data_IF_454623801155
#
_entry.id   IF_454623801155
#
_cell.length_a   1.000
_cell.length_b   1.000
_cell.length_c   1.000
_cell.angle_alpha   90.00
_cell.angle_beta   90.00
_cell.angle_gamma   90.00
#
_symmetry.space_group_name_H-M   'P 1'
#
loop_
_entity.id
_entity.type
_entity.pdbx_description
1 polymer ?
#
# COMPACT_ATOMS: atom_id res chain seq x y z
N UNK A 1 7.42 13.29 10.31
CA UNK A 1 8.16 13.10 9.28
C UNK A 1 8.26 11.74 8.58
N UNK A 2 8.43 11.23 7.72
CA UNK A 2 8.65 9.60 7.22
C UNK A 2 10.24 9.54 7.47
N UNK A 3 10.60 8.27 7.85
CA UNK A 3 12.37 8.13 7.94
C UNK A 3 12.80 8.55 6.57
N UNK A 4 14.02 9.34 6.98
CA UNK A 4 14.97 9.92 5.79
C UNK A 4 14.66 8.35 4.31
N UNK A 5 15.24 7.13 5.10
CA UNK A 5 15.48 5.76 4.24
C UNK A 5 13.87 5.60 3.62
N UNK A 6 12.55 5.88 3.90
CA UNK A 6 11.50 5.59 3.43
C UNK A 6 10.88 6.65 1.95
N UNK A 7 11.43 7.68 1.78
CA UNK A 7 10.93 8.75 0.93
C UNK A 7 11.37 7.79 -0.54
N UNK A 8 12.81 8.16 -0.67
CA UNK A 8 12.98 7.45 -2.11
C UNK A 8 12.59 6.39 -2.08
N UNK A 9 12.09 4.99 -1.39
CA UNK A 9 11.80 3.70 -1.91
C UNK A 9 10.10 4.06 -2.01
N UNK A 10 8.97 4.70 -1.56
CA UNK A 10 8.25 5.06 -1.81
C UNK A 10 7.63 6.12 -3.09
N UNK A 11 9.02 6.86 -3.62
CA UNK A 11 8.88 7.77 -5.12
C UNK A 11 9.06 6.32 -6.15
N UNK A 12 9.59 5.18 -6.12
CA UNK A 12 10.36 4.51 -6.46
C UNK A 12 8.49 3.96 -6.65
N UNK A 13 8.17 3.32 -5.39
CA UNK A 13 6.51 2.63 -5.78
C UNK A 13 5.93 3.59 -6.69
N UNK A 14 6.01 4.83 -6.26
CA UNK A 14 4.91 6.28 -7.06
C UNK A 14 5.41 5.60 -8.62
N UNK A 15 6.38 5.54 -9.24
CA UNK A 15 6.47 5.29 -10.61
C UNK A 15 5.94 4.21 -10.98
N UNK A 16 5.77 3.20 -10.21
CA UNK A 16 5.69 1.69 -10.72
C UNK A 16 4.06 1.67 -10.98
N UNK A 17 3.37 2.61 -10.16
CA UNK A 17 2.00 2.21 -9.14
C UNK A 17 1.37 3.41 -10.06
N UNK A 18 1.60 4.48 -10.93
CA UNK A 18 1.49 5.19 -11.94
C UNK A 18 1.17 4.61 -13.31
N UNK A 19 1.89 3.52 -13.38
CA UNK A 19 1.67 2.71 -15.11
C UNK A 19 1.01 1.46 -14.42
N UNK A 20 0.76 0.78 -12.94
CA UNK A 20 0.04 -0.37 -13.05
C UNK A 20 -0.72 -0.15 -11.49
N UNK A 21 -2.06 -1.30 -11.32
CA UNK A 21 -2.50 -1.26 -10.49
C UNK A 21 -1.90 -1.56 -8.97
N UNK A 22 -0.84 -2.67 -9.22
CA UNK A 22 -0.21 -3.12 -8.03
C UNK A 22 1.32 -3.05 -8.25
N UNK A 23 2.40 -3.46 -7.81
CA UNK A 23 3.89 -3.54 -7.94
C UNK A 23 4.34 -4.73 -9.13
N UNK A 24 3.47 -5.45 -9.60
CA UNK A 24 3.83 -6.37 -10.34
C UNK A 24 3.00 -6.52 -11.91
N UNK A 25 2.04 -5.42 -11.68
CA UNK A 25 1.12 -4.93 -12.40
C UNK A 25 -0.32 -5.20 -12.41
N UNK A 26 -1.79 -5.73 -13.02
CA UNK A 26 -2.80 -5.16 -12.96
C UNK A 26 -2.81 -6.39 -11.79
N UNK A 27 -3.02 -7.43 -11.42
CA UNK A 27 -3.41 -8.19 -10.52
C UNK A 27 -2.18 -8.24 -8.72
N UNK A 28 -3.35 -8.18 -7.81
CA UNK A 28 -2.98 -8.57 -6.61
C UNK A 28 -1.84 -9.67 -6.80
N UNK A 29 -0.92 -9.26 -6.19
CA UNK A 29 0.44 -10.79 -5.81
C UNK A 29 0.78 -10.58 -4.72
N UNK A 30 1.45 -12.08 -4.18
CA UNK A 30 2.73 -11.99 -3.21
C UNK A 30 3.05 -10.88 -2.71
N UNK A 31 3.64 -10.24 -3.83
CA UNK A 31 4.45 -9.02 -3.87
C UNK A 31 4.11 -7.91 -3.32
N UNK A 32 2.90 -7.52 -3.22
CA UNK A 32 2.01 -6.83 -2.78
C UNK A 32 1.67 -7.00 -1.21
N UNK A 33 1.47 -8.30 -1.07
CA UNK A 33 0.90 -8.71 0.36
C UNK A 33 1.95 -8.88 1.43
N UNK A 34 3.01 -8.95 0.86
CA UNK A 34 4.48 -9.38 2.03
C UNK A 34 4.78 -7.65 2.41
N UNK A 35 4.10 -6.37 1.80
CA UNK A 35 3.94 -5.35 2.52
C UNK A 35 3.01 -5.32 4.04
N UNK A 36 2.16 -6.30 3.83
CA UNK A 36 0.89 -6.27 5.25
C UNK A 36 1.33 -5.70 6.59
N UNK A 37 2.56 -7.00 6.46
CA UNK A 37 2.93 -7.25 8.09
C UNK A 37 3.70 -6.11 8.34
N UNK A 38 4.49 -5.14 8.07
CA UNK A 38 4.76 -3.58 8.19
C UNK A 38 3.88 -2.46 7.90
N UNK A 39 2.54 -3.02 7.96
CA UNK A 39 1.08 -2.06 7.86
C UNK A 39 1.40 -1.20 9.31
N UNK A 40 1.78 -1.41 10.33
CA UNK A 40 2.04 -0.81 11.56
C UNK A 40 2.84 0.49 11.37
N UNK A 41 3.46 -0.20 10.62
CA UNK A 41 4.93 0.60 9.79
C UNK A 41 4.73 2.05 9.24
N UNK A 42 3.79 1.60 7.97
CA UNK A 42 3.30 2.68 7.36
C UNK A 42 1.88 3.29 7.97
N UNK A 43 1.04 2.86 8.60
CA UNK A 43 -0.07 3.82 9.64
C UNK A 43 1.06 4.71 10.57
N UNK A 44 2.49 4.26 11.01
CA UNK A 44 3.03 4.96 12.31
C UNK A 44 4.24 6.32 11.34
N UNK A 45 4.60 5.72 9.94
CA UNK A 45 5.57 6.44 9.98
C UNK A 45 5.38 7.16 8.48
N UNK A 46 4.69 6.35 7.40
CA UNK A 46 3.66 7.05 6.60
C UNK A 46 2.70 7.81 6.81
N UNK A 47 3.19 8.77 7.47
CA UNK A 47 1.50 9.62 7.45
C UNK A 47 1.09 10.12 6.40
N UNK A 48 -0.07 11.09 6.43
CA UNK A 48 -0.80 11.74 5.79
C UNK A 48 0.05 12.53 4.91
N UNK A 49 0.95 13.10 4.94
CA UNK A 49 1.64 13.45 3.79
C UNK A 49 2.81 13.02 3.00
N UNK A 50 3.04 11.97 3.47
CA UNK A 50 3.77 11.01 2.67
C UNK A 50 2.61 10.00 1.74
N UNK A 51 1.73 9.54 2.47
CA UNK A 51 0.53 9.40 1.25
C UNK A 51 -0.48 10.21 0.27
N UNK A 52 0.01 11.85 0.58
CA UNK A 52 -0.62 12.92 0.36
C UNK A 52 0.15 13.50 -1.10
N UNK A 53 1.24 13.05 -0.70
CA UNK A 53 2.51 13.13 -2.08
C UNK A 53 1.92 12.24 -2.61
N UNK A 54 1.59 11.25 -2.58
CA UNK A 54 1.84 9.98 -3.76
C UNK A 54 0.10 9.34 -3.74
N UNK A 55 -0.10 9.99 -4.35
CA UNK A 55 -2.15 9.15 -5.24
C UNK A 55 -1.96 7.97 -5.22
N UNK A 56 -0.64 7.43 -6.07
CA UNK A 56 -0.87 5.92 -6.36
C UNK A 56 -0.45 4.68 -5.49
N UNK A 57 0.60 5.63 -4.56
CA UNK A 57 1.19 4.84 -3.49
C UNK A 57 -0.21 4.63 -2.36
N UNK A 58 -0.94 5.66 -2.37
CA UNK A 58 -1.98 5.69 -1.12
C UNK A 58 -2.97 4.76 -1.55
N UNK A 59 -3.62 4.88 -2.76
CA UNK A 59 -4.03 3.81 -3.57
C UNK A 59 -3.88 2.41 -3.22
N UNK A 60 -2.79 2.15 -3.66
CA UNK A 60 -2.50 0.86 -4.05
C UNK A 60 -2.33 0.46 -2.36
N UNK A 61 -1.97 1.25 -1.10
CA UNK A 61 -2.22 1.19 0.26
C UNK A 61 -3.59 0.22 0.51
N UNK A 62 -4.19 1.57 0.03
CA UNK A 62 -5.08 1.32 0.71
C UNK A 62 -6.27 -0.15 0.07
N UNK A 63 -5.97 -0.45 -1.30
CA UNK A 63 -6.29 -1.53 -1.55
C UNK A 63 -6.33 -2.89 -1.10
N UNK A 64 -4.32 -3.10 -0.38
CA UNK A 64 -4.19 -4.11 -0.62
C UNK A 64 -4.19 -4.29 1.25
N UNK A 65 -4.82 -3.11 2.18
CA UNK A 65 -5.01 -3.83 3.55
C UNK A 65 -6.46 -3.51 3.71
N UNK A 66 -7.46 -3.76 2.14
CA UNK A 66 -8.84 -4.12 2.56
C UNK A 66 -8.87 -5.63 3.10
N UNK A 67 -9.58 -5.85 4.06
CA UNK A 67 -9.96 -7.71 4.55
C UNK A 67 -9.79 -8.52 2.95
N UNK A 68 -9.56 -9.69 2.89
CA UNK A 68 -9.75 -10.07 1.35
C UNK A 68 -11.28 -10.44 1.55
N UNK A 69 -11.87 -11.12 0.48
CA UNK A 69 -13.65 -10.71 0.25
C UNK A 69 -14.50 -11.75 1.34
N UNK A 70 -13.48 -12.96 1.25
CA UNK A 70 -14.18 -14.22 1.89
C UNK A 70 -13.77 -13.67 3.66
N UNK A 71 -13.06 -12.75 4.08
CA UNK A 71 -13.10 -12.70 5.95
C UNK A 71 -14.25 -11.36 5.90
N UNK A 72 -14.64 -11.13 4.73
CA UNK A 72 -15.74 -9.55 4.70
C UNK A 72 -17.38 -10.49 4.95
N UNK A 73 -17.07 -11.57 4.35
CA UNK A 73 -18.64 -12.29 4.05
C UNK A 73 -18.72 -13.56 5.52
N UNK A 74 -17.79 -13.54 6.03
CA UNK A 74 -17.60 -14.15 7.13
C UNK A 74 -18.68 -13.56 8.80
N UNK A 75 -18.47 -12.08 8.38
CA UNK A 75 -19.61 -11.07 9.84
C UNK A 75 -20.70 -10.74 9.16
N UNK A 76 -21.28 -12.25 8.47
CA UNK A 76 -22.91 -11.59 7.74
C UNK A 76 -23.73 -12.60 8.36
N UNK A 77 -23.91 -13.68 9.43
CA UNK A 77 -24.31 -14.28 10.15
C UNK A 77 -25.09 -13.80 11.48
#
# INVERSE_FOLDING_TARGET
>A
MAPVVLGPKLDGYERILSKSHYLDGEKLTLVDLFHLPHASMFNKYIGSDALRTRPDVARWWNDISKPPEWIAARGSN
#
